data_IF_462244637918
#
_entry.id   IF_462244637918
#
_cell.length_a   1.000
_cell.length_b   1.000
_cell.length_c   1.000
_cell.angle_alpha   90.00
_cell.angle_beta   90.00
_cell.angle_gamma   90.00
#
_symmetry.space_group_name_H-M   'P 1'
#
loop_
_entity.id
_entity.type
_entity.pdbx_description
1 polymer ?
#
# COMPACT_ATOMS: atom_id res chain seq x y z
N UNK A 1 60.20 24.50 42.87
CA UNK A 1 59.74 25.97 43.00
C UNK A 1 58.40 25.51 41.78
N UNK A 2 57.06 25.57 42.75
CA UNK A 2 56.14 24.92 42.26
C UNK A 2 54.98 25.69 41.48
N UNK A 3 55.10 25.67 40.60
CA UNK A 3 54.20 26.04 39.24
C UNK A 3 52.44 26.31 39.34
N UNK A 4 52.50 27.17 39.38
CA UNK A 4 50.69 27.90 39.96
C UNK A 4 49.80 27.92 38.24
N UNK A 5 49.08 26.82 37.82
CA UNK A 5 47.92 27.28 36.79
C UNK A 5 46.84 27.31 37.68
N UNK A 6 46.32 27.97 38.28
CA UNK A 6 44.81 28.04 38.39
C UNK A 6 44.16 28.57 37.00
N UNK A 7 43.76 28.08 35.88
CA UNK A 7 43.10 28.71 35.34
C UNK A 7 41.57 29.21 35.49
N UNK A 8 41.39 30.49 35.60
CA UNK A 8 39.67 31.10 35.75
C UNK A 8 39.00 30.37 35.15
N UNK A 9 37.64 30.19 35.56
CA UNK A 9 36.55 29.75 34.87
C UNK A 9 36.10 30.65 33.61
N UNK A 10 35.25 30.46 32.38
CA UNK A 10 35.23 31.18 31.51
C UNK A 10 33.90 32.25 31.97
N UNK A 11 33.75 33.55 31.69
CA UNK A 11 32.78 34.11 31.98
C UNK A 11 31.39 33.71 31.34
N UNK A 12 30.29 33.61 32.69
CA UNK A 12 28.85 33.42 32.35
C UNK A 12 28.52 34.15 30.79
N UNK A 13 28.34 33.33 29.67
CA UNK A 13 27.72 34.25 28.42
C UNK A 13 26.61 34.45 29.00
N UNK A 14 26.45 36.11 28.98
CA UNK A 14 24.30 36.36 28.97
C UNK A 14 23.80 36.16 28.12
N UNK A 15 23.10 35.10 28.35
CA UNK A 15 21.57 34.99 27.84
C UNK A 15 21.31 35.96 26.75
N UNK A 16 21.41 36.42 25.79
CA UNK A 16 20.64 37.44 25.07
C UNK A 16 19.62 36.91 24.77
N UNK A 17 18.78 37.72 26.08
CA UNK A 17 17.32 37.31 25.73
C UNK A 17 16.63 37.51 24.53
N UNK A 18 15.61 36.77 23.36
CA UNK A 18 15.79 37.31 22.06
C UNK A 18 14.83 38.34 22.26
N UNK A 19 15.09 38.96 21.04
CA UNK A 19 14.21 40.47 20.78
C UNK A 19 12.73 40.53 21.09
N UNK A 20 12.06 41.07 21.73
CA UNK A 20 10.72 41.29 21.93
C UNK A 20 10.12 41.41 20.26
N UNK A 21 8.84 40.32 20.30
CA UNK A 21 8.28 40.74 18.43
C UNK A 21 7.80 42.17 17.98
N UNK A 22 8.30 42.86 17.01
CA UNK A 22 7.78 44.02 16.53
C UNK A 22 6.29 44.41 16.81
N UNK A 23 5.49 45.46 17.84
CA UNK A 23 4.25 45.76 17.90
C UNK A 23 3.54 45.88 16.40
N UNK A 24 2.78 44.83 15.94
CA UNK A 24 1.71 45.30 14.53
C UNK A 24 2.40 43.69 13.95
N UNK A 25 2.65 42.79 14.49
CA UNK A 25 2.48 41.66 13.56
C UNK A 25 1.04 40.93 13.60
N UNK A 26 0.71 40.99 12.30
CA UNK A 26 -0.88 40.97 11.91
C UNK A 26 -1.10 39.19 12.21
N UNK A 27 -2.12 38.89 12.93
CA UNK A 27 -2.28 37.66 12.89
C UNK A 27 -3.01 37.29 11.52
N UNK A 28 -1.85 36.49 10.77
CA UNK A 28 -2.50 36.04 9.24
C UNK A 28 -3.73 34.97 9.63
N UNK A 29 -4.68 35.78 8.94
CA UNK A 29 -5.92 34.94 9.45
C UNK A 29 -5.58 33.39 8.28
N UNK A 30 -5.67 32.38 9.38
CA UNK A 30 -5.89 30.63 9.04
C UNK A 30 -7.15 30.93 7.91
N UNK A 31 -6.06 30.78 6.27
CA UNK A 31 -7.05 30.25 5.26
C UNK A 31 -8.24 29.21 5.28
N UNK A 32 -9.22 29.19 4.96
CA UNK A 32 -10.19 28.50 4.93
C UNK A 32 -9.40 26.91 4.43
N UNK A 33 -8.72 26.93 3.25
CA UNK A 33 -8.28 25.82 2.81
C UNK A 33 -7.06 25.16 3.69
N UNK A 34 -6.09 26.28 4.58
CA UNK A 34 -5.46 25.33 5.93
C UNK A 34 -6.31 24.63 6.81
N UNK A 35 -7.61 25.13 7.18
CA UNK A 35 -8.30 24.20 8.18
C UNK A 35 -9.22 23.09 7.36
N UNK A 36 -9.32 22.79 5.84
CA UNK A 36 -9.72 21.82 4.99
C UNK A 36 -8.56 20.87 4.80
N UNK A 37 -7.21 21.48 4.33
CA UNK A 37 -6.35 20.42 4.37
C UNK A 37 -5.73 19.76 5.94
N UNK A 38 -5.89 20.76 7.19
CA UNK A 38 -5.57 19.48 8.43
C UNK A 38 -7.04 18.74 8.95
N UNK A 39 -8.24 19.10 8.28
CA UNK A 39 -9.43 18.14 8.13
C UNK A 39 -9.49 16.92 7.10
N UNK A 40 -9.02 16.96 6.08
CA UNK A 40 -8.67 16.00 5.31
C UNK A 40 -8.28 14.62 5.87
N UNK A 41 -7.49 15.00 6.92
CA UNK A 41 -6.62 13.66 8.08
C UNK A 41 -7.01 13.30 8.57
N UNK A 42 -8.52 13.52 9.14
CA UNK A 42 -9.62 12.78 10.18
C UNK A 42 -10.56 11.81 9.37
N UNK A 43 -10.83 12.13 7.72
CA UNK A 43 -10.92 11.20 7.07
C UNK A 43 -10.38 10.29 6.89
N UNK A 44 -8.86 9.63 7.09
CA UNK A 44 -8.12 8.76 6.89
C UNK A 44 -8.41 7.70 7.61
N UNK A 45 -8.89 8.10 8.85
CA UNK A 45 -9.02 6.91 10.52
C UNK A 45 -10.10 6.43 9.92
N UNK A 46 -11.42 6.83 9.52
CA UNK A 46 -12.22 5.70 9.42
C UNK A 46 -12.20 4.89 8.36
N UNK A 47 -11.54 5.39 7.35
CA UNK A 47 -11.68 5.00 5.70
C UNK A 47 -10.83 3.60 6.32
N UNK A 48 -9.62 3.99 7.08
CA UNK A 48 -8.75 2.49 7.42
C UNK A 48 -9.27 1.95 8.34
N UNK A 49 -10.26 2.42 9.63
CA UNK A 49 -11.64 1.28 10.05
C UNK A 49 -12.10 0.81 9.14
N UNK A 50 -12.99 1.41 8.65
CA UNK A 50 -13.62 0.47 7.59
C UNK A 50 -12.95 -0.70 6.66
N UNK A 51 -11.63 -0.71 6.35
CA UNK A 51 -10.99 -1.36 5.42
C UNK A 51 -10.84 -2.62 6.84
N UNK A 52 -10.61 -2.16 7.97
CA UNK A 52 -10.01 -3.26 8.74
C UNK A 52 -11.65 -4.10 8.71
N UNK A 53 -12.40 -3.62 9.10
CA UNK A 53 -13.65 -4.42 9.14
C UNK A 53 -13.93 -5.19 7.83
N UNK A 54 -13.62 -4.60 6.85
CA UNK A 54 -13.96 -5.35 5.41
C UNK A 54 -12.66 -6.84 5.78
N UNK A 55 -11.51 -6.24 6.44
CA UNK A 55 -10.69 -7.43 6.70
C UNK A 55 -10.70 -8.19 7.38
N UNK A 56 -11.62 -8.09 8.40
CA UNK A 56 -12.62 -8.72 9.29
C UNK A 56 -13.89 -10.10 8.78
N UNK A 57 -14.37 -9.35 7.76
CA UNK A 57 -15.38 -10.13 7.16
C UNK A 57 -14.73 -10.94 6.50
N UNK A 58 -13.34 -10.44 5.57
CA UNK A 58 -13.12 -11.57 4.56
C UNK A 58 -12.51 -12.59 5.30
N UNK A 59 -12.13 -12.53 6.44
CA UNK A 59 -11.18 -13.52 7.10
C UNK A 59 -11.97 -14.58 7.64
N UNK A 60 -13.26 -14.39 8.39
CA UNK A 60 -14.26 -14.93 8.29
C UNK A 60 -15.02 -15.56 7.54
N UNK A 61 -14.85 -15.03 6.24
CA UNK A 61 -15.56 -16.19 5.29
C UNK A 61 -14.77 -17.12 4.88
N UNK A 62 -12.94 -16.41 4.72
CA UNK A 62 -12.02 -17.70 3.97
C UNK A 62 -12.18 -18.96 5.45
N UNK A 63 -12.51 -18.43 6.62
CA UNK A 63 -12.52 -19.62 7.74
C UNK A 63 -13.68 -20.40 7.53
N UNK A 64 -14.71 -20.03 7.33
CA UNK A 64 -15.88 -20.70 6.66
C UNK A 64 -15.80 -21.68 5.58
N UNK A 65 -15.19 -21.40 4.71
CA UNK A 65 -15.15 -21.91 3.40
C UNK A 65 -13.89 -22.82 3.49
N UNK A 66 -12.72 -22.69 4.26
CA UNK A 66 -11.98 -23.73 4.93
C UNK A 66 -11.97 -24.79 5.56
N UNK A 67 -13.53 -24.24 6.40
CA UNK A 67 -13.95 -25.12 7.38
C UNK A 67 -15.00 -25.82 6.51
N UNK A 68 -15.72 -25.84 5.53
CA UNK A 68 -16.41 -26.33 4.72
C UNK A 68 -15.64 -27.21 3.82
N UNK A 69 -14.24 -26.72 3.32
CA UNK A 69 -13.55 -27.66 2.52
C UNK A 69 -13.00 -28.91 3.58
N UNK A 70 -12.89 -28.90 4.97
CA UNK A 70 -12.40 -29.66 5.39
C UNK A 70 -13.37 -30.73 5.73
N UNK A 71 -14.77 -30.33 6.00
CA UNK A 71 -15.65 -31.35 6.13
C UNK A 71 -16.19 -32.16 4.26
N UNK A 72 -16.06 -31.47 3.49
CA UNK A 72 -16.49 -32.32 2.48
C UNK A 72 -15.05 -33.00 1.88
N UNK A 73 -13.63 -32.71 2.29
CA UNK A 73 -12.77 -33.20 1.46
C UNK A 73 -12.45 -34.77 1.93
N UNK A 74 -12.78 -35.37 2.53
CA UNK A 74 -12.86 -36.76 2.66
C UNK A 74 -14.03 -37.39 1.56
N UNK A 75 -14.69 -36.69 0.92
CA UNK A 75 -15.58 -37.53 0.14
C UNK A 75 -14.83 -37.29 -1.29
N UNK A 76 -14.36 -35.62 -1.03
CA UNK A 76 -13.78 -35.43 -2.76
C UNK A 76 -12.46 -35.99 -2.84
N UNK A 77 -11.57 -36.69 -1.55
CA UNK A 77 -10.14 -37.51 -2.17
C UNK A 77 -10.73 -39.05 -2.25
N UNK A 78 -11.72 -39.45 -1.78
CA UNK A 78 -12.03 -40.61 -1.81
C UNK A 78 -13.32 -40.99 -3.28
N UNK A 79 -13.37 -40.18 -4.02
CA UNK A 79 -14.29 -40.42 -5.22
C UNK A 79 -13.48 -40.80 -6.42
N UNK A 80 -13.80 -41.86 -7.31
CA UNK A 80 -12.69 -42.25 -8.61
C UNK A 80 -13.19 -40.99 -9.45
N UNK A 81 -12.42 -40.43 -10.23
CA UNK A 81 -12.22 -39.42 -11.04
C UNK A 81 -13.63 -38.63 -12.18
N UNK A 82 -13.82 -38.16 -11.08
CA UNK A 82 -15.04 -36.89 -11.45
C UNK A 82 -14.95 -35.70 -10.65
N UNK A 83 -14.36 -35.42 -9.49
CA UNK A 83 -14.38 -34.30 -8.89
C UNK A 83 -13.26 -33.56 -8.55
N UNK A 84 -12.17 -34.27 -8.85
CA UNK A 84 -10.82 -33.29 -8.81
C UNK A 84 -11.04 -31.97 -9.24
N UNK A 85 -11.63 -31.95 -10.09
CA UNK A 85 -12.03 -30.54 -10.75
C UNK A 85 -12.25 -29.43 -9.75
N UNK A 86 -13.51 -30.12 -8.71
CA UNK A 86 -13.94 -28.93 -8.20
C UNK A 86 -12.88 -28.74 -6.37
N UNK A 87 -11.92 -29.57 -6.48
CA UNK A 87 -11.31 -29.28 -5.41
C UNK A 87 -10.27 -28.41 -5.89
N UNK A 88 -9.69 -28.53 -6.88
CA UNK A 88 -8.63 -27.24 -7.65
C UNK A 88 -9.89 -25.70 -7.86
N UNK A 89 -10.79 -25.95 -7.91
CA UNK A 89 -11.67 -24.48 -8.01
C UNK A 89 -12.01 -24.00 -6.50
N UNK A 90 -12.09 -24.98 -5.62
CA UNK A 90 -12.19 -24.38 -4.39
C UNK A 90 -10.75 -23.44 -3.65
N UNK A 91 -9.52 -24.43 -4.30
CA UNK A 91 -8.14 -24.19 -3.61
C UNK A 91 -7.74 -22.84 -4.61
N UNK A 92 -8.20 -22.90 -5.74
CA UNK A 92 -7.90 -21.37 -6.63
C UNK A 92 -8.75 -19.79 -5.80
N UNK A 93 -10.13 -20.77 -5.80
CA UNK A 93 -10.83 -19.36 -4.84
C UNK A 93 -10.67 -19.14 -3.82
N UNK A 94 -10.17 -19.96 -2.77
CA UNK A 94 -9.29 -19.58 -1.40
C UNK A 94 -7.69 -18.84 -1.97
N UNK A 95 -7.14 -18.78 -2.90
CA UNK A 95 -6.60 -18.26 -3.28
C UNK A 95 -6.33 -16.67 -2.84
N UNK A 96 -7.76 -16.96 -4.08
CA UNK A 96 -7.46 -15.33 -4.85
C UNK A 96 -8.42 -14.37 -3.15
N UNK A 97 -8.95 -14.99 -2.47
CA UNK A 97 -9.55 -13.93 -1.01
C UNK A 97 -8.11 -14.46 -0.54
N UNK A 98 -7.08 -15.34 -0.13
CA UNK A 98 -5.92 -15.14 0.23
C UNK A 98 -4.78 -13.56 -0.47
N UNK A 99 -5.11 -13.47 -1.41
CA UNK A 99 -4.13 -12.51 -2.28
C UNK A 99 -5.07 -11.19 -1.96
N UNK A 100 -6.60 -10.90 -1.79
CA UNK A 100 -6.77 -9.91 -1.89
C UNK A 100 -6.52 -9.24 0.02
N UNK A 101 -6.54 -10.52 0.59
CA UNK A 101 -6.28 -10.24 1.74
C UNK A 101 -5.16 -9.00 2.34
N UNK A 102 -4.03 -9.94 1.66
CA UNK A 102 -2.77 -9.39 1.49
C UNK A 102 -2.75 -8.05 1.04
N UNK A 103 -3.01 -7.83 -0.16
CA UNK A 103 -3.16 -6.36 -0.87
C UNK A 103 -3.50 -5.26 0.36
N UNK A 104 -4.79 -5.78 1.05
CA UNK A 104 -5.90 -4.96 2.23
C UNK A 104 -4.97 -4.18 3.29
N UNK A 105 -3.80 -5.73 3.62
CA UNK A 105 -2.96 -5.90 4.75
C UNK A 105 -1.98 -4.96 4.25
N UNK A 106 -1.50 -4.44 3.20
CA UNK A 106 -0.69 -3.84 2.71
C UNK A 106 -1.27 -2.45 2.63
N UNK A 107 -2.26 -2.44 2.46
CA UNK A 107 -2.95 -0.87 2.25
C UNK A 107 -3.04 -0.31 3.40
N UNK A 108 -3.75 -1.30 4.23
CA UNK A 108 -3.94 -0.79 5.92
C UNK A 108 -2.99 0.14 6.87
N UNK A 109 -1.73 -1.04 6.34
CA UNK A 109 -0.31 -0.68 6.80
C UNK A 109 0.12 0.36 6.21
N UNK A 110 0.57 0.61 4.92
CA UNK A 110 0.97 1.60 4.24
C UNK A 110 0.13 3.10 4.56
N UNK A 111 -1.43 2.73 4.53
CA UNK A 111 -2.08 3.90 4.67
C UNK A 111 -2.16 4.72 6.45
N UNK A 112 -1.70 3.85 7.01
CA UNK A 112 -1.33 4.28 8.67
C UNK A 112 0.50 4.85 8.47
N UNK A 113 1.15 4.19 8.31
CA UNK A 113 2.85 4.56 8.21
C UNK A 113 2.39 5.55 7.44
N UNK A 114 1.95 5.91 6.17
CA UNK A 114 2.51 7.38 5.08
C UNK A 114 1.37 8.49 6.29
N UNK A 115 0.16 8.40 6.45
CA UNK A 115 -0.40 9.34 6.69
C UNK A 115 -0.63 9.60 7.97
N UNK A 116 -0.26 9.11 9.05
CA UNK A 116 -0.54 9.07 10.29
C UNK A 116 1.30 8.93 10.96
N UNK A 117 2.11 8.14 11.22
CA UNK A 117 3.40 8.58 11.59
C UNK A 117 4.01 9.28 10.73
N UNK A 118 4.62 9.27 9.47
CA UNK A 118 5.08 10.04 8.71
C UNK A 118 5.35 11.09 8.68
N UNK A 119 3.82 11.63 8.84
CA UNK A 119 3.73 13.57 9.07
C UNK A 119 3.66 13.90 10.25
N UNK A 120 3.69 12.88 11.45
CA UNK A 120 3.61 13.30 12.97
C UNK A 120 5.19 14.26 12.84
N UNK A 121 6.23 13.28 12.40
CA UNK A 121 7.59 13.45 12.03
C UNK A 121 8.12 14.84 11.37
N UNK A 122 7.23 15.77 10.55
CA UNK A 122 7.20 16.79 9.29
C UNK A 122 7.04 17.44 9.92
N UNK A 123 6.13 17.63 11.42
CA UNK A 123 5.81 18.73 12.03
C UNK A 123 7.24 19.76 12.32
N UNK A 124 8.50 19.05 12.72
CA UNK A 124 10.16 19.80 12.40
C UNK A 124 10.30 19.95 11.66
N UNK A 125 10.02 21.27 10.98
CA UNK A 125 10.95 22.04 10.34
C UNK A 125 11.69 22.27 9.07
N UNK A 126 12.03 21.20 7.62
CA UNK A 126 12.66 20.81 7.03
C UNK A 126 11.77 20.06 5.74
N UNK A 127 10.33 19.25 5.70
CA UNK A 127 9.75 19.06 4.76
C UNK A 127 10.58 18.17 4.06
N UNK A 128 10.02 17.08 3.39
CA UNK A 128 10.64 15.63 3.56
C UNK A 128 11.48 15.44 1.75
N UNK A 129 13.05 15.09 2.26
CA UNK A 129 13.82 15.01 1.27
C UNK A 129 13.42 14.11 -0.40
N UNK A 130 12.56 12.59 0.69
CA UNK A 130 11.90 11.37 -0.22
C UNK A 130 10.65 12.16 -1.25
N UNK A 131 10.25 12.89 -1.32
CA UNK A 131 8.72 13.35 -2.06
C UNK A 131 9.70 14.19 -3.45
N UNK A 132 10.99 14.83 -3.62
CA UNK A 132 11.93 15.22 -4.12
C UNK A 132 12.41 13.80 -5.20
N UNK A 133 12.44 12.39 -4.59
CA UNK A 133 13.27 11.30 -5.13
C UNK A 133 12.01 10.46 -5.47
N UNK A 134 10.98 10.53 -5.33
CA UNK A 134 10.03 9.11 -5.49
C UNK A 134 10.03 9.66 -7.35
N UNK A 135 10.58 8.26 -8.29
CA UNK A 135 10.54 8.80 -9.37
C UNK A 135 9.31 8.02 -9.67
N UNK A 136 8.25 9.17 -10.24
CA UNK A 136 6.75 8.25 -10.38
C UNK A 136 6.87 8.20 -11.21
N UNK A 137 7.43 7.22 -11.90
CA UNK A 137 8.14 5.95 -13.40
C UNK A 137 7.82 4.89 -12.37
N UNK A 138 8.73 4.35 -11.71
CA UNK A 138 9.15 3.73 -10.84
C UNK A 138 7.81 2.90 -10.32
N UNK A 139 7.44 4.08 -9.55
CA UNK A 139 5.93 3.77 -8.45
C UNK A 139 4.55 3.09 -9.51
N UNK A 140 4.47 3.82 -10.49
CA UNK A 140 3.49 3.41 -12.01
C UNK A 140 4.00 1.66 -12.32
N UNK A 141 5.57 1.66 -12.57
CA UNK A 141 5.52 0.26 -12.76
C UNK A 141 5.48 -0.68 -11.66
N UNK A 142 5.95 -0.58 -10.55
CA UNK A 142 5.28 -1.47 -9.40
C UNK A 142 3.58 -1.62 -9.02
N UNK A 143 3.27 -0.53 -9.65
CA UNK A 143 1.50 -0.48 -9.22
C UNK A 143 0.91 -1.24 -10.43
N UNK A 144 1.27 -1.33 -12.05
CA UNK A 144 0.83 -1.80 -12.87
C UNK A 144 1.13 -3.13 -12.56
N UNK A 145 2.58 -4.08 -12.16
CA UNK A 145 2.70 -5.38 -12.12
C UNK A 145 1.85 -5.83 -11.31
N UNK A 146 1.66 -5.22 -9.71
CA UNK A 146 0.28 -5.68 -8.76
C UNK A 146 -0.28 -5.90 -9.87
N UNK A 147 -1.40 -5.08 -10.30
CA UNK A 147 -2.66 -5.16 -10.66
C UNK A 147 -2.67 -6.15 -12.26
N UNK A 148 -1.28 -6.07 -13.00
CA UNK A 148 -1.21 -7.28 -13.61
C UNK A 148 -1.95 -8.60 -13.32
N UNK A 149 -0.67 -8.37 -12.66
CA UNK A 149 -0.89 -10.22 -11.07
C UNK A 149 -2.28 -9.99 -10.96
N UNK A 150 -3.05 -9.33 -10.23
CA UNK A 150 -4.52 -9.67 -9.68
C UNK A 150 -5.51 -9.95 -11.13
N UNK A 151 -4.95 -8.92 -12.23
CA UNK A 151 -6.25 -9.78 -12.74
C UNK A 151 -6.00 -11.16 -13.98
N UNK A 152 -4.36 -11.94 -14.07
CA UNK A 152 -4.07 -12.90 -14.18
C UNK A 152 -4.71 -13.94 -13.06
N UNK A 153 -4.95 -13.81 -11.96
CA UNK A 153 -5.62 -14.94 -11.07
C UNK A 153 -7.16 -15.02 -11.67
N UNK A 154 -7.62 -14.23 -11.69
CA UNK A 154 -8.99 -13.92 -12.50
C UNK A 154 -8.78 -14.99 -13.56
N UNK A 155 -8.13 -14.59 -14.19
CA UNK A 155 -8.56 -15.26 -15.68
C UNK A 155 -8.43 -17.22 -15.52
N UNK A 156 -6.98 -17.35 -14.62
CA UNK A 156 -6.73 -18.89 -14.19
C UNK A 156 -8.14 -18.93 -13.55
N UNK A 157 -9.03 -18.76 -12.57
CA UNK A 157 -10.29 -18.91 -12.23
C UNK A 157 -10.73 -19.43 -13.12
N UNK A 158 -11.56 -18.49 -14.05
CA UNK A 158 -11.99 -18.80 -15.00
C UNK A 158 -12.14 -20.09 -15.82
N UNK A 159 -10.49 -20.22 -16.31
CA UNK A 159 -9.86 -21.72 -17.06
C UNK A 159 -10.36 -22.58 -15.93
N UNK A 160 -10.32 -22.91 -15.06
CA UNK A 160 -10.78 -23.91 -13.99
C UNK A 160 -11.74 -24.06 -13.37
N UNK A 161 -12.82 -23.43 -13.72
CA UNK A 161 -14.09 -23.39 -13.11
C UNK A 161 -15.05 -24.50 -13.62
N UNK A 162 -15.43 -25.46 -12.87
CA UNK A 162 -16.32 -26.18 -13.50
C UNK A 162 -17.74 -25.79 -13.74
N UNK A 163 -17.98 -24.57 -13.43
CA UNK A 163 -19.52 -23.71 -14.05
C UNK A 163 -18.81 -22.86 -14.96
N UNK A 164 -19.57 -23.09 -16.44
CA UNK A 164 -20.16 -22.47 -17.61
C UNK A 164 -19.52 -21.04 -17.33
N UNK A 165 -18.73 -20.26 -17.71
CA UNK A 165 -18.65 -18.58 -17.65
C UNK A 165 -18.76 -18.33 -18.83
N UNK A 166 -20.20 -17.21 -18.88
CA UNK A 166 -20.60 -17.04 -20.15
C UNK A 166 -19.18 -16.22 -20.93
N UNK A 167 -19.56 -17.04 -22.15
CA UNK A 167 -18.59 -16.41 -23.20
C UNK A 167 -18.66 -14.46 -23.41
N UNK A 168 -18.82 -13.96 -23.02
CA UNK A 168 -19.32 -12.28 -23.07
C UNK A 168 -18.13 -12.00 -22.06
N UNK A 169 -18.32 -12.86 -21.01
CA UNK A 169 -17.66 -12.14 -19.39
C UNK A 169 -16.47 -12.64 -19.38
N UNK A 170 -15.57 -13.94 -20.09
CA UNK A 170 -14.73 -14.40 -20.22
C UNK A 170 -13.73 -13.75 -21.42
N UNK A 171 -13.93 -13.23 -22.39
CA UNK A 171 -13.84 -12.24 -23.60
C UNK A 171 -13.53 -10.97 -22.97
N UNK A 172 -14.61 -11.05 -22.14
CA UNK A 172 -13.96 -9.42 -21.15
C UNK A 172 -13.09 -9.16 -20.69
N UNK A 173 -12.61 -10.70 -19.27
CA UNK A 173 -11.76 -10.82 -19.03
C UNK A 173 -10.31 -10.57 -19.42
N UNK A 174 -10.21 -11.59 -20.33
CA UNK A 174 -9.05 -11.58 -21.25
C UNK A 174 -8.58 -10.57 -22.04
N UNK A 175 -9.71 -9.55 -22.68
CA UNK A 175 -9.34 -8.34 -22.88
C UNK A 175 -8.83 -7.09 -21.75
N UNK A 176 -9.42 -7.30 -20.29
CA UNK A 176 -8.97 -6.02 -19.60
C UNK A 176 -7.36 -6.72 -19.07
N UNK A 177 -6.99 -8.34 -19.12
CA UNK A 177 -5.78 -8.37 -18.95
C UNK A 177 -4.78 -8.08 -19.94
N UNK A 178 -5.16 -8.23 -21.44
CA UNK A 178 -4.32 -7.90 -22.30
C UNK A 178 -3.83 -6.31 -22.18
N UNK A 179 -5.02 -5.42 -21.78
CA UNK A 179 -5.17 -4.29 -21.44
C UNK A 179 -3.85 -3.87 -20.45
N UNK A 180 -3.81 -4.19 -18.84
CA UNK A 180 -3.40 -4.06 -18.44
C UNK A 180 -1.66 -4.52 -18.80
N UNK A 181 -1.36 -5.82 -19.23
CA UNK A 181 -0.54 -6.06 -19.78
C UNK A 181 0.48 -5.00 -20.34
N UNK A 182 -0.47 -4.94 -21.46
CA UNK A 182 0.36 -3.88 -22.59
C UNK A 182 0.88 -2.99 -21.90
N UNK A 183 -0.20 -2.12 -20.94
CA UNK A 183 0.34 -0.71 -20.16
C UNK A 183 1.11 -1.02 -19.27
N UNK A 184 1.37 -2.02 -19.13
CA UNK A 184 2.44 -2.02 -17.92
C UNK A 184 3.56 -2.41 -18.57
N UNK A 185 3.75 -2.77 -19.77
CA UNK A 185 4.94 -3.33 -20.54
C UNK A 185 5.10 -2.22 -21.10
N UNK A 186 4.38 -1.33 -21.64
CA UNK A 186 4.61 -0.29 -22.57
C UNK A 186 5.35 0.72 -21.47
N UNK A 187 5.03 0.73 -20.30
CA UNK A 187 5.32 1.68 -18.91
C UNK A 187 6.88 0.98 -18.23
N UNK A 188 6.76 0.02 -18.54
CA UNK A 188 8.62 -0.75 -17.93
C UNK A 188 9.47 -0.16 -19.15
N UNK A 189 8.90 -0.48 -20.86
CA UNK A 189 9.85 -0.43 -21.78
C UNK A 189 10.30 1.05 -21.60
N UNK A 190 9.60 2.20 -21.61
CA UNK A 190 9.81 3.86 -21.10
C UNK A 190 10.54 3.97 -20.04
N UNK A 191 10.29 3.17 -18.82
CA UNK A 191 11.17 3.04 -17.69
C UNK A 191 12.75 2.83 -18.05
N UNK A 192 13.04 1.68 -18.75
CA UNK A 192 14.04 1.12 -19.40
C UNK A 192 14.83 1.92 -20.45
N UNK A 193 14.35 2.77 -21.18
CA UNK A 193 14.70 3.41 -22.18
C UNK A 193 15.16 4.87 -21.52
N UNK A 194 14.31 5.23 -20.41
CA UNK A 194 14.82 6.67 -19.96
C UNK A 194 16.11 6.49 -18.93
N UNK A 195 16.06 4.98 -18.32
CA UNK A 195 17.29 4.50 -17.20
C UNK A 195 17.94 3.56 -18.10
N UNK A 196 18.82 3.55 -18.88
CA UNK A 196 20.20 2.60 -19.32
C UNK A 196 21.22 2.20 -18.18
N UNK A 197 21.03 2.99 -17.43
CA UNK A 197 22.32 2.49 -16.28
C UNK A 197 22.30 2.32 -15.00
N UNK A 198 20.72 1.54 -15.35
CA UNK A 198 20.66 0.21 -13.67
C UNK A 198 20.75 -1.01 -14.41
N UNK A 199 22.16 -1.38 -14.86
CA UNK A 199 22.31 -2.66 -14.83
C UNK A 199 23.00 -3.49 -13.65
N UNK A 200 21.80 -4.74 -13.12
CA UNK A 200 22.84 -5.47 -11.94
C UNK A 200 23.93 -5.42 -12.65
N UNK A 201 25.44 -5.39 -11.89
CA UNK A 201 26.55 -5.69 -12.70
C UNK A 201 26.74 -7.94 -12.07
#
# INVERSE_FOLDING_TARGET
MPNSNTALPPPATFAVEPPPPPPGASVEKIKLADRLMFGSRWLLYPMNAGLMVALGVYLLRFLFQVGQLLVHAPGLITAPTGEDNELLVIVVSLLDQAMICSLLILTIMGGHQIYVRRFQDQLTAAGPYWLKRIDTIVLKVKLGLAFTGVSSVVILKDCISVTAVPQAVWISHVIIHVVFLGTTLITAIVWRVMHPSDRPA
#
